data_IF_005736796596
#
_entry.id   IF_005736796596
#
_cell.length_a   1.000
_cell.length_b   1.000
_cell.length_c   1.000
_cell.angle_alpha   90.00
_cell.angle_beta   90.00
_cell.angle_gamma   90.00
#
_symmetry.space_group_name_H-M   'P 1'
#
loop_
_entity.id
_entity.type
_entity.pdbx_description
1 polymer ?
#
# COMPACT_ATOMS: atom_id res chain seq x y z
N UNK A 1 28.84 -6.08 -14.02
CA UNK A 1 28.10 -7.29 -13.52
C UNK A 1 26.51 -6.25 -13.66
N UNK A 2 26.07 -6.45 -15.43
CA UNK A 2 25.10 -5.48 -15.55
C UNK A 2 24.54 -6.54 -16.63
N UNK A 3 25.02 -7.90 -17.24
CA UNK A 3 24.49 -8.57 -18.34
C UNK A 3 23.42 -9.16 -18.28
N UNK A 4 22.94 -9.18 -16.81
CA UNK A 4 21.74 -10.31 -16.68
C UNK A 4 20.54 -10.00 -15.86
N UNK A 5 20.48 -8.57 -15.55
CA UNK A 5 19.85 -8.00 -15.00
C UNK A 5 18.15 -7.95 -14.97
N UNK A 6 18.07 -7.88 -16.37
CA UNK A 6 16.32 -7.63 -16.72
C UNK A 6 16.00 -9.45 -16.58
N UNK A 7 16.76 -10.68 -16.95
CA UNK A 7 16.75 -11.79 -16.19
C UNK A 7 16.42 -11.97 -15.23
N UNK A 8 16.96 -11.66 -14.18
CA UNK A 8 16.51 -12.06 -12.60
C UNK A 8 15.55 -10.78 -12.16
N UNK A 9 14.98 -9.49 -13.09
CA UNK A 9 14.39 -9.06 -12.59
C UNK A 9 12.52 -9.25 -12.14
N UNK A 10 12.33 -10.10 -12.48
CA UNK A 10 10.60 -10.83 -12.51
C UNK A 10 11.48 -12.05 -11.07
N UNK A 11 10.27 -11.51 -10.29
CA UNK A 11 9.83 -12.23 -8.88
C UNK A 11 8.96 -13.53 -8.60
N UNK A 12 9.81 -14.64 -8.48
CA UNK A 12 8.60 -15.46 -8.64
C UNK A 12 7.71 -15.82 -7.29
N UNK A 13 6.45 -15.46 -7.92
CA UNK A 13 5.24 -15.96 -7.15
C UNK A 13 4.75 -16.99 -6.79
N UNK A 14 4.49 -17.27 -5.64
CA UNK A 14 4.15 -18.80 -5.11
C UNK A 14 2.33 -18.85 -5.63
N UNK A 15 1.75 -20.02 -5.02
CA UNK A 15 0.48 -20.37 -5.79
C UNK A 15 -0.58 -19.05 -4.62
N UNK A 16 -0.35 -19.43 -3.49
CA UNK A 16 -0.79 -18.66 -2.08
C UNK A 16 -0.26 -16.70 -2.43
N UNK A 17 0.12 -16.69 -2.66
CA UNK A 17 0.94 -15.16 -3.08
C UNK A 17 -0.30 -14.67 -4.50
N UNK A 18 -0.01 -15.39 -5.22
CA UNK A 18 -1.03 -14.87 -6.85
C UNK A 18 -2.37 -15.36 -6.01
N UNK A 19 -2.93 -15.18 -5.25
CA UNK A 19 -4.47 -15.33 -4.58
C UNK A 19 -4.36 -14.04 -3.78
N UNK A 20 -3.34 -13.42 -3.34
CA UNK A 20 -2.69 -12.35 -2.27
C UNK A 20 -2.88 -11.10 -3.49
N UNK A 21 -2.68 -10.99 -4.58
CA UNK A 21 -2.17 -10.23 -5.62
C UNK A 21 -3.61 -10.50 -6.56
N UNK A 22 -4.85 -9.37 -6.36
CA UNK A 22 -5.65 -9.35 -7.20
C UNK A 22 -4.96 -9.47 -8.37
N UNK A 23 -6.04 -10.00 -9.42
CA UNK A 23 -4.97 -10.10 -11.43
C UNK A 23 -5.15 -8.92 -11.18
N UNK A 24 -3.88 -8.23 -12.07
CA UNK A 24 -3.44 -6.78 -12.56
C UNK A 24 -2.96 -5.83 -11.38
N UNK A 25 -3.04 -6.51 -10.10
CA UNK A 25 -2.89 -5.83 -8.85
C UNK A 25 -1.58 -6.26 -8.55
N UNK A 26 -0.28 -6.32 -9.56
CA UNK A 26 0.77 -6.60 -9.00
C UNK A 26 1.94 -6.00 -8.38
N UNK A 27 1.50 -4.52 -8.93
CA UNK A 27 2.28 -3.30 -7.99
C UNK A 27 3.44 -3.24 -8.83
N UNK A 28 4.22 -2.35 -7.79
CA UNK A 28 5.95 -2.64 -8.21
C UNK A 28 6.80 -3.57 -8.19
N UNK A 29 6.16 -4.14 -7.20
CA UNK A 29 7.00 -5.35 -6.01
C UNK A 29 7.26 -6.56 -6.80
N UNK A 30 5.87 -7.02 -7.54
CA UNK A 30 5.52 -8.36 -8.14
C UNK A 30 4.83 -8.42 -9.69
N UNK A 31 4.77 -7.26 -10.12
CA UNK A 31 4.56 -6.75 -11.86
C UNK A 31 6.15 -7.54 -12.80
N UNK A 32 5.95 -8.36 -13.64
CA UNK A 32 6.70 -8.97 -14.69
C UNK A 32 7.15 -7.39 -14.83
N UNK A 33 8.95 -7.73 -15.35
CA UNK A 33 9.54 -6.60 -15.96
C UNK A 33 9.17 -6.78 -17.59
N UNK A 34 8.41 -4.81 -17.92
CA UNK A 34 7.99 -5.18 -19.12
C UNK A 34 7.69 -3.38 -18.94
N UNK A 35 6.78 -2.34 -20.06
CA UNK A 35 6.26 -1.51 -20.69
C UNK A 35 5.70 -1.30 -19.18
N UNK A 36 4.34 -1.87 -18.82
CA UNK A 36 3.87 -1.59 -17.76
C UNK A 36 4.51 -1.43 -16.20
N UNK A 37 5.26 -2.13 -15.84
CA UNK A 37 6.16 -1.89 -14.67
C UNK A 37 7.55 -0.64 -15.02
N UNK A 38 7.82 -0.53 -15.98
CA UNK A 38 8.51 0.83 -16.18
C UNK A 38 8.03 1.92 -16.46
N UNK A 39 6.38 1.77 -16.93
CA UNK A 39 5.53 3.32 -16.70
C UNK A 39 5.24 3.43 -15.35
N UNK A 40 5.00 2.32 -14.31
CA UNK A 40 4.48 2.30 -13.05
C UNK A 40 5.55 2.87 -12.05
N UNK A 41 7.08 2.46 -11.89
CA UNK A 41 8.30 2.86 -11.42
C UNK A 41 8.50 4.33 -12.15
N UNK A 42 8.76 5.05 -13.21
CA UNK A 42 8.60 6.33 -13.67
C UNK A 42 7.06 7.14 -12.85
N UNK A 43 6.08 6.72 -13.02
CA UNK A 43 5.36 7.26 -12.34
C UNK A 43 5.74 7.46 -10.43
N UNK A 44 6.23 6.59 -9.83
CA UNK A 44 6.52 6.51 -8.18
C UNK A 44 7.86 7.11 -8.13
N UNK A 45 8.78 7.07 -9.16
CA UNK A 45 10.14 7.91 -9.07
C UNK A 45 10.05 9.53 -9.57
N UNK A 46 9.34 9.80 -10.67
CA UNK A 46 9.34 10.74 -10.96
C UNK A 46 7.83 12.12 -10.45
N UNK A 47 7.03 11.18 -9.61
CA UNK A 47 5.52 11.80 -8.92
C UNK A 47 5.88 11.72 -7.54
N UNK A 48 5.42 10.64 -7.35
CA UNK A 48 5.29 10.46 -5.97
C UNK A 48 6.65 10.31 -4.88
N UNK A 49 8.04 9.88 -5.44
CA UNK A 49 9.10 10.24 -4.76
C UNK A 49 10.65 10.69 -4.86
N UNK A 50 9.46 12.10 -5.74
CA UNK A 50 10.85 13.21 -6.41
C UNK A 50 11.18 13.94 -5.45
N UNK A 51 12.22 14.43 -5.37
CA UNK A 51 12.61 15.39 -4.09
C UNK A 51 12.02 16.43 -3.84
N UNK A 52 11.35 16.94 -4.57
CA UNK A 52 9.90 17.93 -4.36
C UNK A 52 9.47 17.75 -3.47
N UNK A 53 8.72 16.62 -3.83
CA UNK A 53 7.92 15.55 -2.58
C UNK A 53 8.08 15.39 -1.13
N UNK A 54 9.47 14.76 -1.25
CA UNK A 54 10.07 14.42 0.00
C UNK A 54 10.06 15.75 0.53
N UNK A 55 10.59 16.62 -0.16
CA UNK A 55 10.64 17.98 0.73
C UNK A 55 9.61 18.52 1.66
N UNK A 56 8.24 18.65 0.22
CA UNK A 56 7.18 19.08 0.76
C UNK A 56 6.14 17.84 2.05
N UNK A 57 6.99 16.93 1.86
CA UNK A 57 6.48 15.67 3.21
C UNK A 57 7.35 16.29 5.23
N UNK A 58 7.94 17.28 4.47
CA UNK A 58 8.87 17.29 5.67
C UNK A 58 8.06 17.84 6.84
N UNK A 59 7.04 18.92 6.77
CA UNK A 59 6.10 19.35 7.96
C UNK A 59 6.30 18.04 8.33
N UNK A 60 5.51 17.47 8.02
CA UNK A 60 4.50 15.57 8.35
C UNK A 60 5.42 15.62 9.45
N UNK A 61 6.53 15.08 8.94
CA UNK A 61 7.96 14.31 10.22
C UNK A 61 7.87 15.25 11.00
N UNK A 62 8.17 16.57 10.65
CA UNK A 62 8.37 17.28 12.23
C UNK A 62 7.51 17.44 12.74
N UNK A 63 6.21 17.17 12.82
CA UNK A 63 4.92 17.20 14.04
C UNK A 63 5.34 16.10 14.29
N UNK A 64 5.16 15.00 13.36
CA UNK A 64 5.41 13.39 14.28
C UNK A 64 6.67 13.08 14.99
N UNK A 65 7.80 13.93 15.13
CA UNK A 65 8.59 14.39 16.05
C UNK A 65 8.69 14.72 17.16
N UNK A 66 7.39 15.99 17.23
CA UNK A 66 7.15 16.91 18.00
C UNK A 66 6.40 15.90 18.97
N UNK A 67 5.35 14.82 18.24
CA UNK A 67 4.17 14.14 18.63
C UNK A 67 5.42 13.29 19.63
N UNK A 68 6.67 12.55 19.39
CA UNK A 68 7.19 11.73 19.73
C UNK A 68 8.11 12.17 20.99
N UNK A 69 8.70 13.45 20.59
CA UNK A 69 9.51 14.01 21.77
C UNK A 69 8.44 14.01 23.21
N UNK A 70 7.42 14.59 22.95
CA UNK A 70 6.16 14.75 23.91
C UNK A 70 6.01 13.39 24.68
N UNK A 71 5.82 12.21 23.53
CA UNK A 71 5.48 10.72 24.55
C UNK A 71 6.34 10.72 25.45
N UNK A 72 8.04 10.89 25.35
CA UNK A 72 8.88 10.76 25.91
C UNK A 72 9.27 11.64 27.15
N UNK A 73 9.03 12.69 26.76
CA UNK A 73 9.03 13.51 27.95
C UNK A 73 7.95 13.09 29.17
N UNK A 74 6.55 12.92 28.49
CA UNK A 74 5.35 12.46 29.62
C UNK A 74 6.11 11.26 30.38
N UNK A 75 6.66 10.34 29.56
CA UNK A 75 6.71 9.07 30.29
C UNK A 75 7.93 8.88 31.24
N UNK A 76 8.82 9.80 30.73
CA UNK A 76 10.09 10.47 31.68
C UNK A 76 9.80 11.25 32.78
N UNK A 77 8.60 11.93 32.66
CA UNK A 77 7.91 12.54 34.38
C UNK A 77 8.24 11.91 35.35
N UNK A 78 7.82 10.59 35.58
CA UNK A 78 7.93 9.83 36.41
C UNK A 78 9.56 9.04 36.69
N UNK A 79 9.90 9.12 38.02
CA UNK A 79 11.51 8.44 38.42
C UNK A 79 11.04 7.08 37.89
N UNK A 80 12.43 6.36 37.52
CA UNK A 80 12.25 5.18 37.24
C UNK A 80 11.61 4.51 36.22
N UNK A 81 10.92 5.14 35.17
CA UNK A 81 10.22 5.03 33.84
C UNK A 81 11.23 4.30 33.25
N UNK A 82 10.81 3.06 32.67
CA UNK A 82 11.77 2.75 31.28
C UNK A 82 10.92 2.86 30.11
N UNK A 83 11.44 3.84 29.18
CA UNK A 83 10.79 4.54 27.74
C UNK A 83 11.29 2.79 27.07
N UNK A 84 10.29 2.65 26.51
CA UNK A 84 10.36 1.84 24.90
C UNK A 84 10.59 2.82 23.73
N UNK A 85 11.62 2.88 23.45
CA UNK A 85 11.94 3.26 22.01
C UNK A 85 11.53 2.63 20.47
N UNK A 86 11.61 1.94 21.01
CA UNK A 86 11.11 0.67 19.94
C UNK A 86 9.66 0.89 19.24
N UNK A 87 9.18 0.87 20.47
CA UNK A 87 7.35 1.08 19.69
C UNK A 87 7.52 2.28 19.66
N UNK A 88 7.52 3.55 20.29
CA UNK A 88 7.56 4.85 20.36
C UNK A 88 8.22 5.26 18.98
N UNK A 89 9.32 4.64 18.06
CA UNK A 89 10.01 4.69 16.82
C UNK A 89 8.79 4.21 15.74
N UNK A 90 8.41 3.05 16.19
CA UNK A 90 7.58 1.86 14.87
C UNK A 90 6.29 3.18 14.99
N UNK A 91 5.61 3.07 16.34
CA UNK A 91 4.39 4.59 15.76
C UNK A 91 4.92 5.49 15.03
N UNK A 92 5.87 6.24 15.40
CA UNK A 92 6.20 7.45 14.72
C UNK A 92 6.40 7.55 12.90
N UNK A 93 6.87 6.23 12.81
CA UNK A 93 7.13 5.54 11.61
C UNK A 93 5.91 5.08 10.36
N UNK A 94 4.95 4.49 11.23
CA UNK A 94 3.50 3.86 10.45
C UNK A 94 3.10 5.53 10.75
N UNK A 95 2.70 6.43 11.67
CA UNK A 95 2.18 7.95 11.79
C UNK A 95 2.50 8.61 10.38
N UNK A 96 3.82 8.92 10.16
CA UNK A 96 4.55 9.70 9.20
C UNK A 96 4.24 9.04 7.95
N UNK A 97 3.72 7.60 7.72
CA UNK A 97 4.13 7.22 6.63
C UNK A 97 2.19 7.50 5.97
N UNK A 98 1.45 6.72 6.91
CA UNK A 98 0.02 6.98 6.91
C UNK A 98 -0.35 8.15 6.15
N UNK A 99 0.31 9.29 7.13
CA UNK A 99 -0.25 10.81 6.55
C UNK A 99 0.33 10.80 5.74
N UNK A 100 1.90 10.38 4.82
CA UNK A 100 2.29 10.82 3.67
C UNK A 100 1.40 10.40 2.82
N UNK A 101 0.71 8.86 2.99
CA UNK A 101 0.47 8.40 1.90
C UNK A 101 -0.88 8.72 1.36
N UNK A 102 -2.37 8.72 2.70
CA UNK A 102 -3.76 8.75 2.74
C UNK A 102 -4.02 10.47 3.58
N UNK A 103 -2.91 11.37 3.83
CA UNK A 103 -3.20 12.52 4.04
C UNK A 103 -3.19 12.31 6.06
N UNK A 104 -4.07 13.78 6.65
CA UNK A 104 -4.48 13.89 7.77
C UNK A 104 -6.23 13.49 8.10
N UNK A 105 -6.41 13.61 6.53
CA UNK A 105 -8.20 13.53 6.74
C UNK A 105 -8.92 12.31 6.38
N UNK A 106 -8.17 11.44 6.66
CA UNK A 106 -8.38 9.84 7.08
C UNK A 106 -8.30 9.76 8.64
N UNK A 107 -9.51 9.33 9.54
CA UNK A 107 -10.04 8.76 10.67
C UNK A 107 -9.59 7.75 11.24
N UNK A 108 -9.43 6.62 10.20
CA UNK A 108 -9.71 5.34 10.74
C UNK A 108 -8.18 4.87 10.56
N UNK A 109 -6.87 5.27 11.05
CA UNK A 109 -5.66 5.01 10.55
C UNK A 109 -4.89 3.59 11.24
N UNK A 110 -5.48 3.34 12.29
CA UNK A 110 -5.53 1.67 13.16
C UNK A 110 -5.77 1.14 12.67
N UNK A 111 -7.00 1.22 11.75
CA UNK A 111 -7.90 0.08 10.57
C UNK A 111 -6.94 -0.26 9.45
N UNK A 112 -6.03 1.29 8.87
CA UNK A 112 -5.15 0.96 7.69
C UNK A 112 -4.07 -0.13 8.27
N UNK A 113 -3.28 -0.14 9.50
CA UNK A 113 -2.10 -0.42 9.87
C UNK A 113 -2.95 -1.64 10.48
N UNK A 114 -3.91 -2.48 10.88
CA UNK A 114 -4.22 -3.57 11.18
C UNK A 114 -4.28 -4.20 9.92
N UNK A 115 -5.12 -3.59 9.20
CA UNK A 115 -5.21 -5.10 7.76
C UNK A 115 -3.93 -4.75 6.93
N UNK A 116 -2.27 -3.75 6.64
CA UNK A 116 -1.69 -3.61 6.75
C UNK A 116 -1.01 -5.03 7.21
N UNK A 117 -0.73 -4.90 8.76
CA UNK A 117 -0.25 -5.70 9.45
C UNK A 117 -0.61 -7.06 9.12
N UNK A 118 -1.86 -7.40 8.91
CA UNK A 118 -2.67 -8.39 8.66
C UNK A 118 -1.76 -9.40 7.09
N UNK A 119 -2.56 -8.20 6.13
CA UNK A 119 -1.88 -8.69 4.83
C UNK A 119 0.01 -9.15 4.88
N UNK A 120 0.56 -8.52 5.27
CA UNK A 120 1.94 -8.63 5.97
C UNK A 120 2.41 -10.12 6.11
N UNK A 121 1.45 -10.64 7.34
CA UNK A 121 1.50 -11.59 8.20
C UNK A 121 0.75 -12.79 7.24
N UNK A 122 -0.22 -12.81 6.82
CA UNK A 122 -0.76 -13.60 5.51
C UNK A 122 0.27 -14.07 4.58
N UNK A 123 0.73 -12.76 3.79
CA UNK A 123 1.92 -13.22 2.86
C UNK A 123 2.83 -13.93 3.20
N UNK A 124 3.85 -13.20 4.56
CA UNK A 124 5.11 -13.64 4.61
C UNK A 124 4.88 -15.26 4.74
N UNK A 125 4.17 -16.06 5.45
CA UNK A 125 3.74 -17.30 5.77
C UNK A 125 3.53 -18.16 4.28
N UNK A 126 4.34 -19.19 3.91
CA UNK A 126 3.73 -20.33 2.89
C UNK A 126 2.95 -21.04 3.43
N UNK A 127 1.96 -21.12 2.65
CA UNK A 127 1.05 -22.45 2.74
C UNK A 127 1.14 -23.78 2.49
N UNK A 128 0.26 -24.55 3.10
CA UNK A 128 0.64 -26.13 2.33
C UNK A 128 0.54 -26.07 0.57
N UNK A 129 -0.86 -24.80 -0.04
CA UNK A 129 -0.28 -24.95 -1.69
C UNK A 129 1.25 -24.36 -2.36
N UNK A 130 2.08 -23.78 -1.75
CA UNK A 130 3.09 -23.19 -1.80
C UNK A 130 4.05 -24.01 -1.31
N UNK A 131 4.18 -24.87 -0.27
CA UNK A 131 5.00 -26.59 -0.46
C UNK A 131 4.41 -27.74 -1.02
N UNK A 132 3.73 -28.04 -1.63
CA UNK A 132 2.86 -29.15 -2.18
C UNK A 132 2.23 -28.59 -3.32
N UNK A 133 2.35 -27.90 -4.52
CA UNK A 133 1.71 -27.57 -5.56
C UNK A 133 1.29 -28.69 -6.13
N UNK A 134 1.41 -29.47 -6.25
CA UNK A 134 1.02 -30.63 -7.00
C UNK A 134 -0.34 -31.44 -6.20
N UNK A 135 -0.79 -31.24 -5.35
CA UNK A 135 -1.46 -31.40 -4.29
C UNK A 135 -3.03 -30.76 -4.56
N UNK A 136 -3.71 -31.33 -4.88
CA UNK A 136 -5.16 -30.97 -4.94
C UNK A 136 -5.86 -30.83 -3.55
N UNK A 137 -5.45 -31.39 -2.71
CA UNK A 137 -5.76 -31.66 -1.20
C UNK A 137 -4.80 -30.99 -0.58
N UNK A 138 -3.64 -30.32 -0.57
CA UNK A 138 -3.25 -29.54 -0.13
C UNK A 138 -4.00 -27.72 -0.09
N UNK A 139 -4.45 -27.79 -1.41
CA UNK A 139 -5.37 -26.52 -1.41
C UNK A 139 -7.08 -26.51 -0.92
N UNK A 140 -7.15 -27.91 -0.86
CA UNK A 140 -9.09 -27.91 -0.50
C UNK A 140 -8.68 -27.76 1.66
N UNK A 141 -7.80 -28.67 1.93
CA UNK A 141 -7.64 -28.41 3.48
C UNK A 141 -6.88 -27.51 3.79
N UNK A 142 -6.03 -26.33 3.40
CA UNK A 142 -5.48 -24.99 3.69
C UNK A 142 -6.81 -23.94 4.15
N UNK A 143 -6.65 -23.75 5.28
CA UNK A 143 -7.78 -22.11 5.39
C UNK A 143 -7.10 -20.76 4.69
N UNK A 144 -5.81 -21.21 4.09
CA UNK A 144 -5.07 -19.62 3.69
C UNK A 144 -5.68 -18.71 2.21
N UNK A 145 -5.99 -19.54 1.79
CA UNK A 145 -6.69 -19.26 0.40
C UNK A 145 -8.03 -18.19 0.60
N UNK A 146 -8.87 -18.93 1.86
CA UNK A 146 -10.23 -17.94 1.96
C UNK A 146 -9.90 -16.66 2.79
N UNK A 147 -8.58 -17.23 4.56
CA UNK A 147 -8.20 -15.91 4.81
C UNK A 147 -7.75 -14.67 3.94
N UNK A 148 -6.60 -15.08 2.64
CA UNK A 148 -6.48 -14.25 2.00
C UNK A 148 -7.61 -13.28 0.81
N UNK A 149 -8.77 -14.38 0.79
CA UNK A 149 -9.85 -13.62 -0.09
C UNK A 149 -10.40 -12.68 0.59
N UNK A 150 -11.05 -13.15 1.91
CA UNK A 150 -11.41 -12.28 2.70
C UNK A 150 -10.85 -11.11 3.38
N UNK A 151 -9.15 -10.83 3.54
CA UNK A 151 -8.51 -9.94 3.71
C UNK A 151 -8.57 -8.95 2.11
N UNK A 152 -8.30 -9.43 1.37
CA UNK A 152 -8.31 -8.97 0.03
C UNK A 152 -9.73 -8.12 -0.06
N UNK A 153 -10.75 -8.42 0.25
CA UNK A 153 -12.02 -8.13 0.25
C UNK A 153 -12.20 -6.62 1.24
N UNK A 154 -11.71 -6.81 2.41
CA UNK A 154 -11.68 -5.75 3.53
C UNK A 154 -10.34 -4.41 3.05
N UNK A 155 -10.03 -4.89 2.65
CA UNK A 155 -8.54 -3.92 2.06
C UNK A 155 -8.98 -3.51 1.04
N UNK A 156 -9.52 -4.20 -0.55
CA UNK A 156 -10.41 -3.61 -1.55
C UNK A 156 -11.36 -2.46 -0.96
N UNK A 157 -12.61 -2.61 -0.14
CA UNK A 157 -13.31 -1.58 0.65
C UNK A 157 -13.08 -0.32 0.96
N UNK A 158 -11.88 -1.11 2.05
CA UNK A 158 -11.26 -0.17 2.93
C UNK A 158 -10.36 1.21 1.90
N UNK A 159 -9.62 0.96 0.82
CA UNK A 159 -8.88 1.50 -0.17
C UNK A 159 -10.52 2.54 -1.08
N UNK A 160 -11.28 1.55 -1.46
CA UNK A 160 -12.14 2.37 -2.10
C UNK A 160 -12.86 3.96 -0.85
N UNK A 161 -12.94 3.28 0.30
CA UNK A 161 -13.61 3.97 1.03
C UNK A 161 -12.64 5.28 1.37
N UNK A 162 -11.65 4.96 1.00
CA UNK A 162 -10.42 6.22 1.00
C UNK A 162 -10.34 7.08 -0.10
N UNK A 163 -10.65 6.40 -1.28
CA UNK A 163 -10.86 6.80 -2.72
C UNK A 163 -12.14 7.90 -2.87
N UNK A 164 -13.19 7.66 -2.51
CA UNK A 164 -14.16 7.93 -2.93
C UNK A 164 -14.10 9.21 -1.32
N UNK A 165 -13.41 9.09 -0.04
CA UNK A 165 -13.12 10.79 0.39
C UNK A 165 -12.61 11.79 -0.21
N UNK A 166 -11.10 11.19 -1.13
CA UNK A 166 -10.64 11.95 -1.60
C UNK A 166 -11.03 12.64 -3.20
N UNK A 167 -11.79 11.99 -3.60
CA UNK A 167 -12.74 12.25 -4.52
C UNK A 167 -13.84 13.21 -4.60
N UNK A 168 -14.43 13.40 -3.33
CA UNK A 168 -15.71 14.36 -3.00
C UNK A 168 -15.01 15.46 -2.83
N UNK A 169 -15.87 16.44 -3.79
CA UNK A 169 -15.37 17.90 -3.64
C UNK A 169 -15.42 18.92 -2.40
N UNK A 170 -13.94 19.34 -1.17
CA UNK A 170 -13.78 19.95 -0.71
C UNK A 170 -14.47 21.52 -0.70
N UNK A 171 -15.12 22.00 -0.18
CA UNK A 171 -15.45 23.98 -0.36
C UNK A 171 -14.06 23.88 0.18
N UNK A 172 -13.76 25.41 -0.81
CA UNK A 172 -12.98 26.01 -0.60
C UNK A 172 -11.59 26.03 0.74
N UNK A 173 -10.81 25.30 0.52
CA UNK A 173 -9.76 25.58 1.33
C UNK A 173 -7.80 25.45 0.61
N UNK A 174 -7.76 26.31 0.31
CA UNK A 174 -6.83 27.01 -0.94
C UNK A 174 -5.19 26.73 -0.70
N UNK A 175 -4.87 25.78 0.68
CA UNK A 175 -3.37 25.72 1.33
C UNK A 175 -3.41 24.27 2.00
N UNK A 176 -4.27 22.64 0.72
CA UNK A 176 -4.04 21.74 1.83
C UNK A 176 -2.98 21.30 1.07
N UNK A 177 -1.78 20.41 1.69
CA UNK A 177 -0.79 19.36 1.17
C UNK A 177 -1.26 18.38 0.33
N UNK A 178 -0.93 18.05 -0.73
CA UNK A 178 -1.37 16.48 -1.41
C UNK A 178 -1.04 15.83 -1.32
N UNK A 179 -1.76 14.50 -0.76
CA UNK A 179 -1.08 13.43 -0.51
C UNK A 179 -1.16 12.34 -2.21
N UNK A 180 -0.72 11.17 -1.37
CA UNK A 180 -0.17 10.10 -2.42
C UNK A 180 -1.45 9.93 -3.12
N UNK A 181 -2.28 9.78 -2.52
CA UNK A 181 -3.45 9.18 -3.07
C UNK A 181 -4.10 10.13 -4.35
N UNK A 182 -4.01 11.60 -3.47
CA UNK A 182 -4.58 13.02 -4.48
C UNK A 182 -3.71 12.84 -5.87
N UNK A 183 -2.14 12.32 -6.12
CA UNK A 183 -1.42 12.51 -6.82
C UNK A 183 -1.73 11.58 -7.58
N UNK A 184 -2.10 10.10 -7.55
CA UNK A 184 -2.21 9.57 -8.16
C UNK A 184 -3.96 9.05 -9.10
N UNK A 185 -4.76 10.04 -8.15
CA UNK A 185 -6.27 10.21 -9.07
C UNK A 185 -6.61 11.30 -9.95
N UNK A 186 -4.96 12.60 -9.85
CA UNK A 186 -4.57 13.33 -10.96
C UNK A 186 -4.35 13.21 -11.68
N UNK A 187 -3.22 11.90 -11.84
CA UNK A 187 -2.63 11.23 -12.75
C UNK A 187 -3.24 10.48 -13.67
N UNK A 188 -4.82 9.75 -12.68
CA UNK A 188 -5.65 8.95 -13.10
C UNK A 188 -6.79 10.03 -14.18
N UNK A 189 -6.70 10.93 -14.06
CA UNK A 189 -7.86 11.79 -14.80
C UNK A 189 -7.08 12.93 -15.68
N UNK A 190 -5.83 13.15 -15.26
CA UNK A 190 -5.00 14.23 -16.35
C UNK A 190 -4.31 13.40 -17.93
N UNK A 191 -3.74 12.39 -17.37
CA UNK A 191 -2.84 11.62 -18.37
C UNK A 191 -3.44 10.76 -19.08
N UNK A 192 -4.58 11.52 -19.98
CA UNK A 192 -4.69 10.50 -21.13
C UNK A 192 -3.73 9.98 -22.23
N UNK A 193 -2.79 9.91 -21.52
CA UNK A 193 -1.00 9.26 -22.54
C UNK A 193 -0.83 8.42 -22.02
N UNK A 194 -0.70 7.56 -20.58
CA UNK A 194 -0.51 6.63 -20.25
C UNK A 194 -0.86 5.04 -21.23
N UNK A 195 -0.17 4.32 -21.18
CA UNK A 195 -0.28 3.19 -22.02
C UNK A 195 -0.84 2.10 -21.32
N UNK A 196 -0.89 2.30 -20.11
CA UNK A 196 -1.45 1.32 -19.37
C UNK A 196 -2.11 2.45 -18.12
N UNK A 197 -3.32 2.88 -18.32
CA UNK A 197 -4.19 3.52 -17.54
C UNK A 197 -4.36 2.87 -15.87
N UNK A 198 -4.18 4.02 -14.82
CA UNK A 198 -4.67 3.13 -13.63
C UNK A 198 -6.02 2.99 -13.26
N UNK A 199 -6.18 1.81 -12.26
CA UNK A 199 -7.57 1.56 -12.42
C UNK A 199 -7.75 1.36 -10.90
N UNK A 200 -9.23 2.18 -10.26
CA UNK A 200 -9.52 1.89 -9.01
C UNK A 200 -9.74 0.96 -8.20
N UNK A 201 -10.42 0.42 -9.35
CA UNK A 201 -11.03 -1.78 -9.75
C UNK A 201 -9.92 -2.51 -9.82
N UNK A 202 -10.65 -3.97 -9.16
CA UNK A 202 -9.55 -4.91 -9.74
C UNK A 202 -10.11 -5.42 -11.07
N UNK A 203 -9.73 -5.60 -12.10
CA UNK A 203 -10.12 -5.68 -13.49
C UNK A 203 -10.88 -6.59 -13.55
N UNK A 204 -11.81 -7.73 -12.79
CA UNK A 204 -12.31 -8.29 -12.93
C UNK A 204 -14.15 -7.96 -12.90
N UNK A 205 -14.10 -6.82 -12.91
CA UNK A 205 -15.68 -6.54 -13.72
C UNK A 205 -15.75 -6.35 -14.68
N UNK A 206 -14.88 -6.18 -15.73
CA UNK A 206 -15.25 -6.36 -16.99
C UNK A 206 -15.67 -7.12 -17.81
N UNK A 207 -15.25 -8.32 -17.21
CA UNK A 207 -15.26 -10.02 -18.04
C UNK A 207 -16.40 -10.32 -18.13
N UNK A 208 -17.36 -9.89 -16.98
CA UNK A 208 -19.06 -10.42 -16.60
C UNK A 208 -20.00 -9.77 -17.16
N UNK A 209 -19.80 -9.25 -18.17
CA UNK A 209 -20.94 -8.13 -19.19
C UNK A 209 -20.85 -8.71 -20.49
N UNK A 210 -19.87 -9.65 -20.62
CA UNK A 210 -19.91 -10.44 -21.96
C UNK A 210 -20.23 -11.81 -22.31
N UNK A 211 -21.17 -12.15 -21.02
CA UNK A 211 -21.99 -13.36 -21.41
C UNK A 211 -23.45 -13.72 -20.95
N UNK A 212 -24.07 -12.54 -21.60
CA UNK A 212 -25.20 -13.00 -21.93
C UNK A 212 -25.36 -14.58 -22.65
#
# INVERSE_FOLDING_TARGET
MRTHDVSFATRPISRIKRLTLVDGSEGLIFAPYGSAWRQLRKICTVELLSTRRVQSSRGIGEQEVQHLLQAVSTTTATPGAAVNLSTLLSSYVNDSTVHTIIGSRFKDRETFLRLMGEGIELFSRPGLPDLYPSSRLAMLVSRKPQLVKQHNQAMMGFMETIIQEHQAPLGATTDKEEDLVDVLLRIQKEDDSLEFPLTTRAANESSSSELD
#
